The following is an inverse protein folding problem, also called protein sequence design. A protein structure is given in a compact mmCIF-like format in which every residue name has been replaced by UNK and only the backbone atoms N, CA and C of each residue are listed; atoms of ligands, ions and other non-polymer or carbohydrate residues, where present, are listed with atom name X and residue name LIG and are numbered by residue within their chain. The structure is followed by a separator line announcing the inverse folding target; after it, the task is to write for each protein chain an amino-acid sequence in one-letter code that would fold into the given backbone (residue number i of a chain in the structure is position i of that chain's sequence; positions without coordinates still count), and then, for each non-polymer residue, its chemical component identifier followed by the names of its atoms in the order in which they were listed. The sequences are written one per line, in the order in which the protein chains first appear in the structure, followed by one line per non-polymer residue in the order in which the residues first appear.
data_IF_046991390521
#
_entry.id   IF_046991390521
#
_cell.length_a   1.000
_cell.length_b   1.000
_cell.length_c   1.000
_cell.angle_alpha   90.00
_cell.angle_beta   90.00
_cell.angle_gamma   90.00
#
_symmetry.space_group_name_H-M   'P 1'
#
loop_
_entity.id
_entity.type
_entity.pdbx_description
1 polymer ?
#
# COMPACT_ATOMS: atom_id res chain seq x y z
N UNK A 1 24.36 -15.18 1.74
CA UNK A 1 24.21 -14.00 2.41
C UNK A 1 22.81 -14.19 1.68
N UNK A 2 21.99 -14.67 2.09
CA UNK A 2 20.29 -14.31 1.58
C UNK A 2 19.68 -13.72 2.52
N UNK A 3 19.48 -12.42 3.08
CA UNK A 3 19.42 -11.67 4.17
C UNK A 3 17.68 -11.89 4.36
N UNK A 4 17.03 -12.26 5.53
CA UNK A 4 15.83 -12.33 6.43
C UNK A 4 15.08 -11.24 5.59
N UNK A 5 13.67 -11.73 4.74
CA UNK A 5 12.46 -11.57 4.21
C UNK A 5 12.28 -11.23 5.46
N UNK A 6 12.36 -10.42 6.11
CA UNK A 6 11.70 -9.40 7.45
C UNK A 6 10.44 -9.88 6.95
N UNK A 7 9.91 -10.14 7.79
CA UNK A 7 8.29 -10.88 7.65
C UNK A 7 7.39 -9.86 7.78
N UNK A 8 6.99 -9.08 6.34
CA UNK A 8 6.46 -7.32 6.51
C UNK A 8 5.28 -7.78 6.31
N UNK A 9 4.34 -7.81 7.38
CA UNK A 9 2.90 -7.44 7.63
C UNK A 9 2.14 -7.41 6.31
N UNK A 10 0.94 -7.50 5.90
CA UNK A 10 0.21 -6.86 5.07
C UNK A 10 -0.95 -6.23 5.22
N UNK A 11 -1.05 -5.34 5.14
CA UNK A 11 -1.69 -4.19 5.23
C UNK A 11 -2.95 -3.89 4.38
N UNK A 12 -4.00 -4.65 4.45
CA UNK A 12 -5.04 -4.10 2.70
C UNK A 12 -6.25 -3.56 3.09
N UNK A 13 -5.77 -2.25 2.05
CA UNK A 13 -7.16 -1.86 1.99
C UNK A 13 -7.88 -1.59 0.68
N UNK A 14 -9.18 -1.20 0.42
CA UNK A 14 -9.86 -1.37 -0.95
C UNK A 14 -10.48 0.37 -0.71
N UNK A 15 -10.15 1.45 -2.08
CA UNK A 15 -10.83 2.14 -2.80
C UNK A 15 -12.33 1.52 -3.70
N UNK A 16 -13.54 1.55 -2.97
CA UNK A 16 -14.62 1.19 -3.47
C UNK A 16 -15.00 2.21 -5.10
N UNK A 17 -14.32 3.41 -4.53
CA UNK A 17 -14.84 4.16 -5.81
C UNK A 17 -14.15 3.94 -7.00
N UNK A 18 -12.51 3.61 -6.84
CA UNK A 18 -11.97 2.80 -8.13
C UNK A 18 -11.88 1.42 -8.01
N UNK A 19 -12.13 0.81 -7.53
CA UNK A 19 -12.13 -0.50 -7.48
C UNK A 19 -10.74 -1.26 -7.17
N UNK A 20 -9.99 -0.49 -6.29
CA UNK A 20 -8.34 -0.59 -7.00
C UNK A 20 -8.52 -1.09 -5.19
N UNK A 21 -7.32 -2.13 -5.31
CA UNK A 21 -6.70 -2.49 -3.70
C UNK A 21 -5.27 -2.58 -3.50
N UNK A 22 -5.14 -1.84 -2.44
CA UNK A 22 -4.13 -1.53 -1.68
C UNK A 22 -3.43 -2.41 -0.91
N UNK A 23 -2.00 -3.34 -1.24
CA UNK A 23 -1.24 -3.95 -0.38
C UNK A 23 -0.21 -3.40 -0.14
N UNK A 24 -0.32 -2.93 1.36
CA UNK A 24 0.77 -2.20 2.25
C UNK A 24 1.88 -3.32 2.58
N UNK A 25 3.14 -3.30 2.44
CA UNK A 25 4.03 -4.58 3.09
C UNK A 25 4.97 -3.57 3.96
N UNK A 26 4.25 -3.54 5.54
CA UNK A 26 5.21 -2.85 6.35
C UNK A 26 5.56 -4.08 7.62
N UNK A 27 6.64 -3.25 8.74
CA UNK A 27 6.89 -4.22 9.58
C UNK A 27 5.85 -4.42 10.51
N UNK A 28 4.79 -4.20 10.96
CA UNK A 28 3.54 -3.90 11.54
C UNK A 28 2.28 -3.82 11.15
N UNK A 29 1.47 -4.71 11.79
CA UNK A 29 -0.21 -3.51 11.40
C UNK A 29 -0.16 -2.62 11.43
N UNK A 30 -0.69 -1.42 10.50
CA UNK A 30 -1.10 -0.38 10.23
C UNK A 30 -2.42 -0.15 11.32
N UNK A 31 -2.19 1.20 11.34
CA UNK A 31 -4.01 1.71 11.32
C UNK A 31 -4.74 2.14 10.41
N UNK A 32 -5.19 2.33 10.26
CA UNK A 32 -6.50 3.21 9.09
C UNK A 32 -5.63 4.32 8.45
N UNK A 33 -5.39 5.07 9.75
CA UNK A 33 -4.73 6.53 8.87
C UNK A 33 -3.06 6.34 8.63
N UNK A 34 -2.76 5.29 9.04
CA UNK A 34 -1.03 5.56 8.49
C UNK A 34 -1.25 4.51 7.38
N UNK A 35 -2.17 3.48 6.85
CA UNK A 35 -2.43 3.34 5.62
C UNK A 35 -2.79 4.16 4.54
N UNK A 36 -3.72 5.10 5.07
CA UNK A 36 -4.13 6.41 4.28
C UNK A 36 -2.88 7.06 4.15
N UNK A 37 -2.49 7.38 5.22
CA UNK A 37 -1.04 8.34 5.10
C UNK A 37 0.17 7.53 3.76
N UNK A 38 0.41 6.27 3.66
CA UNK A 38 1.03 5.66 2.73
C UNK A 38 0.26 6.25 1.35
N UNK A 39 -0.89 5.82 1.56
CA UNK A 39 -1.68 6.14 -0.02
C UNK A 39 -1.74 7.51 -0.73
N UNK A 40 -1.82 8.40 0.04
CA UNK A 40 -1.47 9.76 0.25
C UNK A 40 -0.24 9.90 -0.78
N UNK A 41 0.48 9.31 0.08
CA UNK A 41 2.29 9.95 -0.46
C UNK A 41 2.34 9.06 -1.50
N UNK A 42 2.01 7.83 -2.07
CA UNK A 42 2.10 7.02 -3.22
C UNK A 42 1.43 8.27 -4.28
N UNK A 43 0.48 8.49 -3.89
CA UNK A 43 -0.85 8.94 -4.73
C UNK A 43 -0.32 10.58 -4.86
N UNK A 44 0.99 10.66 -4.32
CA UNK A 44 1.23 12.32 -4.62
C UNK A 44 1.98 11.92 -5.82
N UNK A 45 2.55 11.10 -6.70
CA UNK A 45 3.23 10.78 -8.34
C UNK A 45 1.64 10.76 -8.81
N UNK A 46 1.56 11.88 -10.04
CA UNK A 46 0.39 11.83 -10.66
C UNK A 46 0.42 10.47 -11.49
N UNK A 47 1.41 9.80 -11.69
CA UNK A 47 1.27 8.55 -12.43
C UNK A 47 0.42 7.34 -11.61
N UNK A 48 0.36 7.48 -10.17
CA UNK A 48 -0.09 6.37 -9.48
C UNK A 48 -1.64 6.95 -9.08
N UNK A 49 -2.23 8.13 -9.38
CA UNK A 49 -3.33 9.00 -9.43
C UNK A 49 -4.16 7.75 -10.88
N UNK A 50 -3.45 7.46 -11.84
CA UNK A 50 -4.29 6.39 -13.09
C UNK A 50 -3.84 5.63 -13.23
N UNK A 51 -4.28 5.26 -11.72
CA UNK A 51 -4.40 3.40 -11.49
C UNK A 51 -5.69 2.90 -12.15
N UNK A 52 -5.56 1.92 -12.89
CA UNK A 52 -6.56 1.26 -13.65
C UNK A 52 -7.46 0.80 -12.74
N UNK A 53 -8.71 0.96 -13.21
CA UNK A 53 -9.86 -0.06 -12.24
C UNK A 53 -9.88 -1.17 -12.00
N UNK A 54 -9.72 -1.73 -10.79
CA UNK A 54 -9.43 -3.46 -10.24
C UNK A 54 -8.17 -3.38 -10.35
N UNK A 55 -7.02 -2.91 -10.65
CA UNK A 55 -6.04 -2.84 -9.56
C UNK A 55 -5.52 -2.96 -8.54
N UNK A 56 -4.60 -4.17 -8.67
CA UNK A 56 -3.63 -4.50 -7.34
C UNK A 56 -2.72 -3.58 -7.04
N UNK A 57 -2.56 -2.94 -6.38
CA UNK A 57 -1.05 -2.31 -5.94
C UNK A 57 -0.41 -2.48 -4.43
N UNK A 58 0.88 -2.69 -5.04
CA UNK A 58 1.70 -3.27 -3.55
C UNK A 58 2.65 -2.25 -3.60
N UNK A 59 2.18 -2.02 -2.20
CA UNK A 59 3.30 -0.61 -1.75
C UNK A 59 4.19 -1.22 -0.75
N UNK A 60 5.80 -0.79 -0.49
CA UNK A 60 6.75 -1.06 0.19
C UNK A 60 6.29 0.19 1.50
N UNK A 61 6.54 -0.03 2.80
CA UNK A 61 6.12 1.07 3.63
C UNK A 61 7.43 0.68 4.99
N UNK A 62 7.78 1.81 5.57
CA UNK A 62 9.11 1.88 6.56
C UNK A 62 8.78 1.82 7.64
N UNK A 63 7.28 1.97 7.68
CA UNK A 63 6.81 1.52 8.99
C UNK A 63 6.57 0.32 10.09
#
# INVERSE_FOLDING_TARGET
MEDQQKQKVENIMRDTRKNVRYIILASRKLTRNEMLQVIRLFNYDPQNLKAKPNSTIVIESDF
#
